data_IF_283889746568
#
_entry.id   IF_283889746568
#
_cell.length_a   1.000
_cell.length_b   1.000
_cell.length_c   1.000
_cell.angle_alpha   90.00
_cell.angle_beta   90.00
_cell.angle_gamma   90.00
#
_symmetry.space_group_name_H-M   'P 1'
#
loop_
_entity.id
_entity.type
_entity.pdbx_description
1 polymer ?
#
# COMPACT_ATOMS: atom_id res chain seq x y z
N UNK A 1 10.75 -30.61 -22.29
CA UNK A 1 11.25 -30.42 -20.23
C UNK A 1 11.19 -28.61 -20.12
N UNK A 2 10.52 -28.50 -19.10
CA UNK A 2 10.26 -27.25 -18.14
C UNK A 2 11.29 -26.27 -17.91
N UNK A 3 11.09 -25.16 -17.60
CA UNK A 3 11.28 -23.89 -17.08
C UNK A 3 11.29 -22.56 -18.25
N UNK A 4 9.79 -21.50 -17.37
CA UNK A 4 9.57 -22.02 -15.61
C UNK A 4 10.50 -20.96 -15.64
N UNK A 5 10.48 -19.10 -16.22
CA UNK A 5 10.41 -18.21 -15.41
C UNK A 5 11.07 -16.73 -16.45
N UNK A 6 10.20 -16.17 -16.48
CA UNK A 6 10.22 -14.22 -16.36
C UNK A 6 9.34 -13.72 -15.96
N UNK A 7 9.07 -13.54 -14.45
CA UNK A 7 7.79 -12.59 -13.44
C UNK A 7 7.75 -11.46 -14.81
N UNK A 8 6.42 -10.87 -14.77
CA UNK A 8 5.70 -9.67 -15.47
C UNK A 8 6.62 -8.70 -14.69
N UNK A 9 7.85 -8.07 -15.16
CA UNK A 9 8.16 -6.67 -14.81
C UNK A 9 6.76 -5.50 -14.21
N UNK A 10 6.91 -5.50 -13.16
CA UNK A 10 5.74 -5.07 -12.90
C UNK A 10 6.14 -3.66 -12.74
N UNK A 11 5.90 -2.68 -14.02
CA UNK A 11 6.36 -1.59 -14.49
C UNK A 11 5.09 -1.19 -14.18
N UNK A 12 6.02 -0.25 -12.70
CA UNK A 12 5.07 0.52 -11.73
C UNK A 12 6.08 2.03 -11.96
N UNK A 13 4.84 2.90 -12.31
CA UNK A 13 4.94 4.29 -12.46
C UNK A 13 5.53 4.87 -10.88
N UNK A 14 6.10 4.97 -10.47
CA UNK A 14 5.81 5.17 -8.76
C UNK A 14 6.13 6.71 -8.63
N UNK A 15 7.06 7.34 -9.75
CA UNK A 15 6.65 8.59 -9.48
C UNK A 15 5.23 9.12 -9.54
N UNK A 16 4.07 8.87 -10.52
CA UNK A 16 2.89 8.75 -11.12
C UNK A 16 1.91 8.23 -9.92
N UNK A 17 2.59 7.09 -8.99
CA UNK A 17 1.66 6.49 -7.42
C UNK A 17 1.76 7.09 -6.74
N UNK A 18 3.67 7.94 -6.46
CA UNK A 18 3.98 8.98 -5.44
C UNK A 18 3.21 10.52 -5.42
N UNK A 19 2.35 10.95 -6.30
CA UNK A 19 1.68 12.19 -6.82
C UNK A 19 0.32 11.68 -6.40
N UNK A 20 -0.22 10.64 -6.57
CA UNK A 20 -1.77 10.23 -6.20
C UNK A 20 -1.88 10.16 -4.83
N UNK A 21 -0.69 9.04 -4.85
CA UNK A 21 -1.35 8.77 -2.90
C UNK A 21 -0.83 9.76 -1.88
N UNK A 22 0.19 10.58 -2.44
CA UNK A 22 1.29 11.88 -1.76
C UNK A 22 1.33 11.07 -0.31
N UNK A 23 1.90 11.89 0.44
CA UNK A 23 2.89 11.61 1.85
C UNK A 23 2.09 10.98 2.19
N UNK A 24 0.60 11.23 2.64
CA UNK A 24 0.11 10.42 3.91
C UNK A 24 -0.27 9.13 3.30
N UNK A 25 -0.79 9.00 2.30
CA UNK A 25 -0.94 7.94 1.50
C UNK A 25 0.02 6.73 1.73
N UNK A 26 1.26 7.39 1.55
CA UNK A 26 2.55 6.56 1.57
C UNK A 26 2.38 5.83 3.04
N UNK A 27 2.65 7.31 3.71
CA UNK A 27 2.43 6.31 5.69
C UNK A 27 1.49 5.39 5.97
N UNK A 28 0.40 5.79 5.46
CA UNK A 28 -0.67 4.73 5.29
C UNK A 28 0.24 3.29 4.47
N UNK A 29 0.16 2.97 3.62
CA UNK A 29 0.80 2.25 3.05
C UNK A 29 1.90 1.60 3.82
N UNK A 30 2.53 2.04 4.32
CA UNK A 30 3.94 1.86 5.10
C UNK A 30 3.33 1.18 6.33
N UNK A 31 2.56 1.56 7.08
CA UNK A 31 1.98 1.33 8.36
C UNK A 31 1.06 0.22 7.97
N UNK A 32 0.14 -0.21 6.93
CA UNK A 32 -0.33 -1.47 6.49
C UNK A 32 1.29 -2.77 6.26
N UNK A 33 2.10 -2.49 5.82
CA UNK A 33 3.86 -2.99 5.55
C UNK A 33 3.87 -3.52 6.80
N UNK A 34 4.01 -2.71 7.87
CA UNK A 34 4.29 -3.00 9.56
C UNK A 34 3.42 -3.65 10.39
N UNK A 35 2.28 -4.44 9.90
CA UNK A 35 1.46 -5.20 10.43
C UNK A 35 0.16 -3.96 10.79
N UNK A 36 -0.01 -2.68 10.73
CA UNK A 36 -1.50 -2.64 10.75
C UNK A 36 -2.41 -2.28 10.21
N UNK A 37 -3.14 -3.79 10.23
CA UNK A 37 -4.19 -4.37 9.55
C UNK A 37 -5.33 -3.80 9.49
N UNK A 38 -5.34 -2.89 10.60
CA UNK A 38 -7.02 -2.47 10.88
C UNK A 38 -7.19 -0.82 10.52
N UNK A 39 -8.02 -0.10 10.51
CA UNK A 39 -7.78 1.57 10.41
C UNK A 39 -7.70 1.39 12.11
N UNK A 40 -8.42 0.83 13.03
CA UNK A 40 -8.04 1.11 14.37
C UNK A 40 -7.16 1.04 14.76
N UNK A 41 -5.84 -0.04 14.06
CA UNK A 41 -4.36 -0.28 14.55
C UNK A 41 -4.07 1.44 13.60
N UNK A 42 -3.99 1.72 12.89
CA UNK A 42 -3.34 2.76 11.84
C UNK A 42 -3.56 3.67 12.67
N UNK A 43 -4.69 4.17 13.19
CA UNK A 43 -5.53 5.14 14.03
C UNK A 43 -4.67 5.10 15.88
N UNK A 44 -4.56 3.93 16.38
CA UNK A 44 -3.87 3.93 17.41
C UNK A 44 -2.18 4.18 17.34
N UNK A 45 -1.32 3.41 16.31
CA UNK A 45 -0.11 3.72 15.81
C UNK A 45 0.57 4.84 15.18
N UNK A 46 -0.87 5.70 15.02
CA UNK A 46 -0.22 7.15 14.87
C UNK A 46 -1.13 8.25 14.53
N UNK A 47 -0.71 9.48 13.90
CA UNK A 47 -1.64 10.79 14.44
C UNK A 47 -2.78 10.74 13.34
N UNK A 48 -2.81 9.93 12.59
CA UNK A 48 -3.72 9.61 11.68
C UNK A 48 -5.39 9.86 11.62
N UNK A 49 -6.15 10.36 11.32
CA UNK A 49 -7.46 10.14 11.77
C UNK A 49 -8.36 9.63 11.04
N UNK A 50 -9.53 8.99 11.77
CA UNK A 50 -10.42 8.14 10.38
C UNK A 50 -11.08 8.66 9.23
N UNK A 51 -11.06 9.85 9.40
CA UNK A 51 -11.29 10.46 7.96
C UNK A 51 -10.75 10.68 6.75
N UNK A 52 -9.33 10.49 7.52
CA UNK A 52 -8.00 10.53 6.33
C UNK A 52 -7.89 9.32 5.89
N UNK A 53 -8.80 8.10 6.59
CA UNK A 53 -8.13 6.61 6.31
C UNK A 53 -9.54 6.48 5.19
N UNK A 54 -10.93 6.85 5.26
CA UNK A 54 -11.76 6.93 5.00
C UNK A 54 -11.65 7.47 2.92
N UNK A 55 -10.78 8.09 2.77
CA UNK A 55 -10.23 8.60 1.44
C UNK A 55 -8.69 7.89 1.36
N UNK A 56 -7.92 7.45 2.26
CA UNK A 56 -6.86 6.79 2.14
C UNK A 56 -7.14 5.40 1.60
N UNK A 57 -7.52 4.70 2.22
CA UNK A 57 -7.47 3.25 2.44
C UNK A 57 -8.63 2.93 0.67
N UNK A 58 -9.85 3.46 0.14
CA UNK A 58 -9.76 3.50 -0.76
C UNK A 58 -9.23 3.92 -2.20
N UNK A 59 -8.34 5.04 -2.09
CA UNK A 59 -7.33 5.46 -2.91
C UNK A 59 -6.38 3.89 -2.96
N UNK A 60 -5.83 3.75 -1.77
CA UNK A 60 -4.63 2.35 -2.02
C UNK A 60 -4.95 1.14 -2.74
N UNK A 61 -6.36 0.72 -2.38
CA UNK A 61 -7.16 -0.33 -2.89
C UNK A 61 -7.02 -0.01 -4.39
N UNK A 62 -7.70 1.21 -4.76
CA UNK A 62 -8.31 1.54 -6.06
C UNK A 62 -6.80 1.59 -7.16
N UNK A 63 -5.37 1.67 -6.44
CA UNK A 63 -4.11 1.63 -6.48
C UNK A 63 -3.26 0.13 -6.63
N UNK A 64 -4.36 -1.06 -6.19
CA UNK A 64 -3.86 -2.31 -5.94
C UNK A 64 -2.56 -2.54 -4.89
N UNK A 65 -2.55 -1.20 -4.57
CA UNK A 65 -0.65 -1.49 -3.19
C UNK A 65 -1.58 -1.80 -2.36
N UNK A 66 -2.81 -1.95 -1.40
CA UNK A 66 -3.22 -3.21 -0.52
C UNK A 66 -4.36 -3.65 -1.28
N UNK A 67 -4.72 -4.53 -0.63
CA UNK A 67 -6.02 -5.60 -0.60
C UNK A 67 -7.01 -5.89 0.62
N UNK A 68 -8.19 -5.88 0.25
CA UNK A 68 -8.80 -6.17 1.70
C UNK A 68 -9.32 -7.68 1.95
N UNK A 69 -8.98 -8.39 3.20
CA UNK A 69 -9.08 -9.82 3.45
C UNK A 69 -10.06 -9.83 4.56
N UNK A 70 -11.23 -9.76 4.92
CA UNK A 70 -11.97 -10.42 6.34
C UNK A 70 -11.86 -9.08 7.22
N UNK A 71 -11.51 -7.73 5.86
CA UNK A 71 -11.95 -6.64 7.13
C UNK A 71 -10.58 -6.34 7.72
N UNK A 72 -9.42 -6.66 6.96
CA UNK A 72 -8.31 -6.22 7.44
C UNK A 72 -7.60 -6.17 6.16
N UNK A 73 -6.63 -5.15 6.13
CA UNK A 73 -5.69 -4.63 5.13
C UNK A 73 -4.11 -5.27 5.27
N UNK A 74 -4.18 -5.25 4.08
CA UNK A 74 -2.39 -6.56 3.82
C UNK A 74 -2.18 -5.73 2.68
N UNK A 75 -0.68 -5.53 2.57
CA UNK A 75 0.13 -4.95 0.98
C UNK A 75 0.13 -5.47 0.27
N UNK A 76 -0.12 -5.55 -1.04
CA UNK A 76 0.28 -6.77 -2.43
C UNK A 76 1.69 -6.72 -2.68
N UNK A 77 1.46 -7.30 -3.26
CA UNK A 77 3.16 -7.54 -4.15
C UNK A 77 3.53 -5.97 -4.76
N UNK A 78 2.74 -4.95 -5.41
CA UNK A 78 3.07 -3.55 -6.22
C UNK A 78 3.70 -2.86 -4.62
N UNK A 79 2.55 -3.05 -3.94
CA UNK A 79 2.48 -2.11 -2.71
C UNK A 79 3.93 -2.05 -2.40
N UNK A 80 4.53 -3.10 -1.64
CA UNK A 80 5.86 -3.20 -1.26
C UNK A 80 6.32 -3.13 -2.49
N UNK A 81 6.62 -3.32 -3.57
CA UNK A 81 7.59 -2.82 -4.65
C UNK A 81 7.36 -1.59 -4.92
N UNK A 82 6.38 -0.59 -4.99
CA UNK A 82 6.25 1.01 -4.58
C UNK A 82 7.14 1.08 -3.13
N UNK A 83 6.92 0.82 -1.78
CA UNK A 83 7.38 0.99 -0.76
C UNK A 83 9.04 0.70 -1.11
N UNK A 84 9.28 -0.14 -1.39
CA UNK A 84 10.81 -0.31 -2.14
C UNK A 84 11.47 0.36 -2.90
N UNK A 85 10.89 0.80 -3.32
CA UNK A 85 11.19 1.99 -4.55
C UNK A 85 11.76 3.54 -4.37
N UNK A 86 10.81 3.52 -3.18
CA UNK A 86 10.87 5.13 -2.00
C UNK A 86 11.86 4.82 -1.20
N UNK A 87 11.73 3.94 -0.75
CA UNK A 87 12.79 4.07 0.70
C UNK A 87 14.16 3.39 0.37
N UNK A 88 14.57 2.83 -0.79
CA UNK A 88 15.89 2.90 -1.10
C UNK A 88 16.48 3.64 -1.79
#
# INVERSE_FOLDING_TARGET
MISGKSGSEIDIDVSMIQVLVGPLGTRVLVLISQGCETPDDIVRFSSISYECLDVKIPLLLGLELVEEFESTYKTTSRGEAYIAAITG
#
